data_IF_693578683654
#
_entry.id   IF_693578683654
#
_cell.length_a   1.000
_cell.length_b   1.000
_cell.length_c   1.000
_cell.angle_alpha   90.00
_cell.angle_beta   90.00
_cell.angle_gamma   90.00
#
_symmetry.space_group_name_H-M   'P 1'
#
loop_
_entity.id
_entity.type
_entity.pdbx_description
1 polymer ?
#
# COMPACT_ATOMS: atom_id res chain seq x y z
N UNK A 1 70.98 -8.97 14.28
CA UNK A 1 69.83 -8.27 13.47
C UNK A 1 69.92 -7.63 12.32
N UNK A 2 68.59 -8.36 11.48
CA UNK A 2 68.51 -8.77 9.82
C UNK A 2 67.53 -7.64 9.85
N UNK A 3 66.95 -6.49 9.24
CA UNK A 3 65.91 -6.35 8.83
C UNK A 3 65.48 -6.29 7.21
N UNK A 4 64.49 -6.69 6.99
CA UNK A 4 63.71 -6.85 6.19
C UNK A 4 62.74 -5.96 6.30
N UNK A 5 62.19 -5.18 5.14
CA UNK A 5 61.06 -4.22 5.10
C UNK A 5 59.76 -5.61 4.88
N UNK A 6 58.87 -5.53 5.48
CA UNK A 6 57.58 -6.02 4.56
C UNK A 6 56.81 -5.45 3.45
N UNK A 7 56.62 -6.27 2.25
CA UNK A 7 55.93 -4.95 0.85
C UNK A 7 55.14 -5.67 1.91
N UNK A 8 53.93 -5.03 2.19
CA UNK A 8 52.36 -5.05 2.38
C UNK A 8 51.81 -4.97 0.75
N UNK A 9 51.74 -5.34 0.20
CA UNK A 9 50.78 -5.22 -1.10
C UNK A 9 49.59 -4.42 -0.77
N UNK A 10 49.31 -3.76 -1.31
CA UNK A 10 47.85 -2.87 -1.36
C UNK A 10 47.01 -3.73 -2.47
N UNK A 11 46.36 -4.84 -1.64
CA UNK A 11 45.35 -5.21 -2.85
C UNK A 11 44.07 -3.85 -2.88
N UNK A 12 43.75 -3.91 -4.03
CA UNK A 12 42.84 -3.06 -4.25
C UNK A 12 41.47 -3.51 -3.80
N UNK A 13 40.96 -3.39 -3.29
CA UNK A 13 39.66 -3.79 -3.47
C UNK A 13 38.50 -3.48 -4.21
N UNK A 14 38.85 -4.12 -5.53
CA UNK A 14 37.98 -4.14 -6.70
C UNK A 14 36.71 -4.33 -5.68
N UNK A 15 35.76 -3.47 -5.66
CA UNK A 15 33.85 -3.53 -5.15
C UNK A 15 33.18 -3.81 -6.36
N UNK A 16 32.94 -5.17 -5.81
CA UNK A 16 31.90 -5.99 -7.11
C UNK A 16 31.29 -4.89 -7.93
N UNK A 17 31.34 -5.00 -9.03
CA UNK A 17 29.88 -3.77 -10.17
C UNK A 17 28.29 -4.55 -9.27
N UNK A 18 28.16 -3.67 -8.82
CA UNK A 18 26.29 -4.09 -8.36
C UNK A 18 25.93 -4.08 -9.62
N UNK A 19 25.04 -5.39 -9.42
CA UNK A 19 24.54 -5.86 -10.62
C UNK A 19 23.12 -5.43 -10.75
N UNK A 20 22.94 -3.90 -11.31
CA UNK A 20 22.06 -3.20 -11.09
C UNK A 20 20.85 -3.64 -12.29
N UNK A 21 19.87 -4.35 -12.14
CA UNK A 21 19.33 -4.70 -13.03
C UNK A 21 18.65 -3.61 -14.32
N UNK A 22 19.12 -3.33 -15.18
CA UNK A 22 18.58 -2.27 -16.59
C UNK A 22 17.11 -2.18 -16.71
N UNK A 23 16.29 -1.01 -17.27
CA UNK A 23 15.35 -0.84 -17.37
C UNK A 23 14.79 -1.73 -18.98
N UNK A 24 15.62 -2.34 -19.43
CA UNK A 24 15.26 -3.61 -20.88
C UNK A 24 15.57 -5.00 -20.30
N UNK A 25 16.07 -5.00 -18.82
CA UNK A 25 15.80 -6.45 -18.19
C UNK A 25 14.37 -6.34 -17.72
N UNK A 26 14.43 -5.28 -16.78
CA UNK A 26 12.88 -5.30 -15.92
C UNK A 26 11.99 -5.77 -16.91
N UNK A 27 11.92 -4.74 -17.78
CA UNK A 27 10.59 -4.87 -18.72
C UNK A 27 10.91 -6.27 -19.68
N UNK A 28 11.75 -7.22 -19.81
CA UNK A 28 12.01 -8.15 -20.05
C UNK A 28 11.18 -9.80 -18.74
N UNK A 29 11.99 -9.48 -17.89
CA UNK A 29 11.39 -9.97 -16.85
C UNK A 29 9.93 -10.00 -16.72
N UNK A 30 9.26 -8.62 -16.53
CA UNK A 30 8.15 -8.50 -16.49
C UNK A 30 7.08 -9.37 -17.55
N UNK A 31 7.27 -8.90 -19.03
CA UNK A 31 6.80 -9.70 -19.88
C UNK A 31 6.89 -11.36 -20.15
N UNK A 32 7.96 -11.55 -19.74
CA UNK A 32 8.07 -13.29 -19.43
C UNK A 32 7.27 -13.56 -18.45
N UNK A 33 6.90 -12.79 -17.49
CA UNK A 33 6.33 -13.27 -16.11
C UNK A 33 4.39 -12.85 -16.66
N UNK A 34 4.31 -12.40 -17.59
CA UNK A 34 3.02 -11.68 -18.18
C UNK A 34 2.11 -12.95 -18.51
N UNK A 35 0.70 -12.67 -18.30
CA UNK A 35 -0.50 -13.60 -19.16
C UNK A 35 -1.44 -12.80 -19.56
N UNK A 36 -1.19 -12.68 -20.99
CA UNK A 36 -2.67 -11.86 -21.62
C UNK A 36 -4.30 -12.09 -21.03
N UNK A 37 -4.28 -13.33 -20.27
CA UNK A 37 -5.62 -13.58 -19.76
C UNK A 37 -5.86 -12.53 -18.29
N UNK A 38 -4.73 -12.55 -17.79
CA UNK A 38 -5.00 -11.66 -16.81
C UNK A 38 -4.61 -10.37 -17.50
N UNK A 39 -3.57 -9.63 -18.70
CA UNK A 39 -3.99 -8.39 -18.55
C UNK A 39 -5.56 -7.53 -19.51
N UNK A 40 -6.24 -9.19 -20.01
CA UNK A 40 -7.51 -8.59 -20.62
C UNK A 40 -8.19 -8.66 -18.96
N UNK A 41 -8.30 -9.68 -17.97
CA UNK A 41 -8.86 -8.64 -16.69
C UNK A 41 -9.10 -7.56 -16.14
N UNK A 42 -7.47 -7.19 -16.09
CA UNK A 42 -6.90 -5.78 -15.37
C UNK A 42 -7.80 -4.76 -16.19
N UNK A 43 -7.77 -5.06 -18.12
CA UNK A 43 -8.62 -3.82 -18.51
C UNK A 43 -10.33 -3.79 -18.16
N UNK A 44 -10.56 -4.83 -17.59
CA UNK A 44 -12.14 -4.90 -16.80
C UNK A 44 -12.23 -4.15 -15.86
N UNK A 45 -11.35 -4.09 -15.22
CA UNK A 45 -11.26 -3.89 -13.93
C UNK A 45 -10.40 -2.30 -13.92
N UNK A 46 -10.39 -1.36 -14.83
CA UNK A 46 -9.67 -0.34 -15.32
C UNK A 46 -8.53 0.43 -15.17
N UNK A 47 -7.60 -1.12 -15.99
CA UNK A 47 -6.24 -0.40 -16.35
C UNK A 47 -6.23 0.31 -17.92
N UNK A 48 -5.88 1.18 -17.83
CA UNK A 48 -5.57 1.75 -19.49
C UNK A 48 -4.35 1.64 -19.91
N UNK A 49 -3.91 1.64 -20.90
CA UNK A 49 -2.58 1.24 -21.39
C UNK A 49 -2.01 -0.35 -21.66
N UNK A 50 -0.89 0.14 -21.84
CA UNK A 50 -0.17 -1.63 -22.26
C UNK A 50 -0.32 -2.08 -20.67
N UNK A 51 -0.58 -3.57 -20.63
CA UNK A 51 -0.47 -4.13 -19.84
C UNK A 51 0.37 -5.67 -19.97
N UNK A 52 1.26 -6.37 -18.96
CA UNK A 52 1.81 -7.69 -19.57
C UNK A 52 0.66 -8.70 -18.77
N UNK A 53 -0.06 -8.32 -17.51
CA UNK A 53 -0.73 -8.99 -16.74
C UNK A 53 0.06 -9.92 -15.72
N UNK A 54 1.14 -9.16 -14.92
CA UNK A 54 1.80 -9.64 -14.20
C UNK A 54 1.41 -9.50 -13.03
N UNK A 55 1.22 -10.93 -12.09
CA UNK A 55 0.64 -11.30 -11.19
C UNK A 55 1.44 -10.65 -9.51
N UNK A 56 0.61 -10.07 -8.57
CA UNK A 56 1.86 -8.86 -7.84
C UNK A 56 2.72 -9.91 -6.93
N UNK A 57 2.75 -10.84 -6.71
CA UNK A 57 3.57 -12.16 -5.96
C UNK A 57 5.13 -12.56 -7.14
N UNK A 58 4.75 -11.83 -8.58
CA UNK A 58 5.70 -12.26 -9.54
C UNK A 58 6.48 -10.88 -9.66
N UNK A 59 6.06 -10.03 -9.53
CA UNK A 59 6.42 -8.77 -9.45
C UNK A 59 7.33 -8.22 -8.21
N UNK A 60 6.57 -8.68 -6.86
CA UNK A 60 7.56 -8.99 -5.83
C UNK A 60 8.63 -9.56 -6.10
N UNK A 61 8.88 -10.57 -6.82
CA UNK A 61 10.03 -11.42 -7.06
C UNK A 61 11.05 -10.50 -7.77
N UNK A 62 10.54 -10.23 -8.84
CA UNK A 62 11.48 -9.13 -9.65
C UNK A 62 12.25 -8.21 -8.82
N UNK A 63 11.26 -7.19 -7.97
CA UNK A 63 11.44 -6.03 -7.03
C UNK A 63 12.59 -6.98 -5.60
N UNK A 64 12.89 -8.08 -5.40
CA UNK A 64 13.68 -8.51 -4.94
C UNK A 64 15.05 -8.96 -5.38
N UNK A 65 14.95 -8.78 -6.32
CA UNK A 65 16.49 -8.66 -7.49
C UNK A 65 17.13 -7.21 -7.68
N UNK A 66 16.04 -6.58 -8.02
CA UNK A 66 15.99 -4.90 -7.92
C UNK A 66 16.75 -4.48 -6.51
N UNK A 67 15.80 -4.57 -5.41
CA UNK A 67 15.70 -3.77 -4.56
C UNK A 67 15.16 -2.20 -4.58
N UNK A 68 16.28 -1.61 -4.00
CA UNK A 68 15.64 0.29 -4.06
C UNK A 68 16.35 0.45 -4.84
N UNK A 69 16.08 1.51 -6.30
CA UNK A 69 16.41 1.75 -7.29
C UNK A 69 15.92 3.21 -7.65
N UNK A 70 16.13 4.20 -7.22
CA UNK A 70 15.42 5.75 -7.60
C UNK A 70 15.28 5.78 -9.17
N UNK A 71 16.68 5.99 -9.90
CA UNK A 71 16.37 5.59 -11.63
C UNK A 71 16.09 5.05 -12.15
N UNK A 72 15.97 3.49 -11.99
CA UNK A 72 15.23 2.83 -12.46
C UNK A 72 12.99 2.40 -11.83
N UNK A 73 12.86 3.02 -10.80
CA UNK A 73 11.34 3.21 -10.37
C UNK A 73 11.26 4.27 -11.37
N UNK A 74 12.10 5.29 -11.52
CA UNK A 74 11.24 6.79 -12.40
C UNK A 74 11.37 6.17 -14.10
N UNK A 75 12.74 5.57 -14.72
CA UNK A 75 12.17 4.67 -15.90
C UNK A 75 10.89 4.16 -16.42
N UNK A 76 11.20 3.01 -15.24
CA UNK A 76 9.82 2.11 -14.99
C UNK A 76 8.44 2.74 -15.22
N UNK A 77 8.20 3.88 -14.42
CA UNK A 77 7.08 4.62 -14.39
C UNK A 77 6.69 5.49 -15.63
N UNK A 78 7.98 6.28 -16.24
CA UNK A 78 7.80 6.47 -17.92
C UNK A 78 7.12 5.51 -19.14
N UNK A 79 7.50 4.41 -18.52
CA UNK A 79 7.25 3.02 -19.89
C UNK A 79 5.58 3.25 -20.35
N UNK A 80 5.07 3.91 -19.32
CA UNK A 80 3.13 3.89 -19.18
C UNK A 80 2.78 2.22 -19.28
N UNK A 81 3.86 1.48 -19.02
CA UNK A 81 3.37 0.23 -18.96
C UNK A 81 2.60 -0.32 -17.31
N UNK A 82 0.96 -0.69 -17.19
CA UNK A 82 0.60 -0.98 -15.94
C UNK A 82 1.51 -1.37 -14.69
N UNK A 83 1.89 -2.74 -15.26
CA UNK A 83 3.21 -3.97 -14.19
C UNK A 83 4.26 -3.13 -14.20
N UNK A 84 4.76 -2.36 -14.84
CA UNK A 84 6.11 -1.77 -14.72
C UNK A 84 5.93 -0.60 -14.02
N UNK A 85 4.83 0.01 -13.63
CA UNK A 85 4.50 1.21 -13.11
C UNK A 85 4.10 0.73 -11.41
N UNK A 86 3.40 -0.59 -11.13
CA UNK A 86 3.30 -1.13 -10.07
C UNK A 86 4.76 -1.86 -9.31
N UNK A 87 5.51 -2.13 -10.20
CA UNK A 87 7.07 -2.16 -10.08
C UNK A 87 7.74 -1.24 -9.52
N UNK A 88 7.66 0.39 -10.23
CA UNK A 88 8.58 1.64 -10.22
C UNK A 88 7.51 1.70 -8.61
N UNK A 89 6.53 1.76 -8.30
CA UNK A 89 6.24 1.58 -6.64
C UNK A 89 7.02 0.81 -5.56
N UNK A 90 7.36 -0.30 -6.31
CA UNK A 90 8.18 -1.24 -5.46
C UNK A 90 9.41 -1.24 -5.32
N UNK A 91 10.09 -0.48 -6.71
CA UNK A 91 11.65 0.34 -6.00
C UNK A 91 12.27 1.27 -5.07
N UNK A 92 11.10 2.15 -6.23
CA UNK A 92 10.92 3.55 -5.26
C UNK A 92 11.76 3.37 -3.74
N UNK A 93 12.64 5.04 -4.15
CA UNK A 93 13.08 4.92 -2.73
C UNK A 93 12.05 6.41 -2.55
N UNK A 94 10.79 5.92 -0.91
CA UNK A 94 10.26 6.81 -0.65
C UNK A 94 10.18 7.93 0.16
N UNK A 95 11.83 7.90 0.49
CA UNK A 95 12.53 9.35 0.92
C UNK A 95 12.82 10.15 0.07
N UNK A 96 13.05 9.80 -0.86
CA UNK A 96 13.85 10.52 -2.56
C UNK A 96 12.60 11.24 -3.03
N UNK A 97 11.54 11.15 -3.30
CA UNK A 97 10.60 11.27 -3.74
C UNK A 97 9.90 12.57 -3.92
N UNK A 98 10.32 13.56 -4.20
CA UNK A 98 9.49 14.76 -4.25
C UNK A 98 7.90 15.01 -3.83
N UNK A 99 6.90 15.65 -3.67
CA UNK A 99 5.65 16.09 -3.69
C UNK A 99 5.53 15.86 -5.04
N UNK A 100 5.92 16.88 -5.85
CA UNK A 100 5.78 17.04 -7.15
C UNK A 100 5.93 15.71 -8.01
N UNK A 101 6.92 14.91 -7.95
CA UNK A 101 6.71 13.45 -8.32
C UNK A 101 6.10 12.42 -7.95
N UNK A 102 5.34 12.72 -6.79
CA UNK A 102 4.61 12.00 -6.43
C UNK A 102 3.15 12.24 -7.07
N UNK A 103 3.24 13.76 -7.08
CA UNK A 103 1.95 14.08 -7.57
C UNK A 103 1.61 13.67 -9.00
N UNK A 104 2.77 13.96 -10.01
CA UNK A 104 3.25 13.91 -11.04
C UNK A 104 2.12 11.79 -11.39
N UNK A 105 2.98 10.99 -10.53
CA UNK A 105 2.49 9.85 -10.55
C UNK A 105 1.05 9.53 -10.49
N UNK A 106 0.62 10.68 -9.62
CA UNK A 106 -1.33 10.53 -9.55
C UNK A 106 -1.71 10.51 -10.21
N UNK A 107 -1.76 11.52 -11.05
CA UNK A 107 -2.25 12.03 -12.53
C UNK A 107 -2.56 10.68 -13.49
N UNK A 108 -1.18 9.87 -13.75
CA UNK A 108 -1.91 8.58 -14.10
C UNK A 108 -2.54 7.47 -13.79
N UNK A 109 -3.07 7.23 -12.73
CA UNK A 109 -3.40 6.59 -11.66
C UNK A 109 -5.25 6.34 -11.97
N UNK A 110 -5.22 5.07 -12.67
CA UNK A 110 -6.56 4.56 -13.35
C UNK A 110 -7.38 3.55 -12.97
N UNK A 111 -6.65 2.80 -12.04
CA UNK A 111 -7.43 1.23 -11.42
C UNK A 111 -6.86 1.48 -9.55
N UNK A 112 -7.32 0.99 -9.38
CA UNK A 112 -7.04 0.44 -7.85
C UNK A 112 -6.23 -0.10 -7.43
N UNK A 113 -5.29 -0.74 -8.27
CA UNK A 113 -3.86 -1.97 -7.95
C UNK A 113 -2.72 -0.72 -7.92
N UNK A 114 -3.08 0.39 -9.11
CA UNK A 114 -1.43 1.18 -9.32
C UNK A 114 -1.96 2.54 -8.26
N UNK A 115 -3.35 2.47 -7.60
CA UNK A 115 -4.03 2.97 -6.46
C UNK A 115 -3.08 2.85 -5.33
N UNK A 116 -3.32 1.53 -5.02
CA UNK A 116 -2.52 0.66 -3.62
C UNK A 116 -1.40 0.45 -3.67
N UNK A 117 -0.91 0.39 -5.17
CA UNK A 117 0.55 0.45 -4.74
C UNK A 117 1.45 1.81 -4.81
N UNK A 118 0.59 2.80 -5.01
CA UNK A 118 1.20 4.42 -4.78
C UNK A 118 0.82 4.88 -3.73
N UNK A 119 0.02 4.46 -3.00
CA UNK A 119 -0.30 5.11 -1.32
C UNK A 119 0.28 4.02 -0.89
N UNK A 120 0.85 3.14 -1.09
CA UNK A 120 1.86 1.78 0.15
C UNK A 120 3.04 2.90 0.66
N UNK A 121 3.34 3.13 -1.19
CA UNK A 121 5.05 4.07 -1.26
C UNK A 121 4.61 5.06 -0.64
N UNK A 122 3.92 6.15 -1.09
CA UNK A 122 3.50 7.80 -0.88
C UNK A 122 3.52 7.54 1.15
N UNK A 123 2.70 6.78 1.58
CA UNK A 123 2.46 6.72 2.94
C UNK A 123 3.95 6.53 3.89
N UNK A 124 5.36 6.08 2.95
CA UNK A 124 6.13 5.75 3.83
C UNK A 124 6.98 7.15 3.58
N UNK A 125 6.37 8.22 2.34
CA UNK A 125 7.19 9.51 2.17
C UNK A 125 7.29 10.20 3.37
N UNK A 126 8.05 11.60 3.53
CA UNK A 126 7.97 12.66 4.07
C UNK A 126 6.22 13.58 3.89
N UNK A 127 6.14 13.28 2.34
CA UNK A 127 4.87 14.08 2.53
C UNK A 127 3.44 13.54 2.45
N UNK A 128 3.85 12.41 3.60
CA UNK A 128 2.21 11.46 3.49
C UNK A 128 1.30 12.07 4.23
N UNK A 129 1.82 12.75 4.51
CA UNK A 129 0.15 13.87 5.75
C UNK A 129 -0.14 14.87 4.93
N UNK A 130 0.43 15.67 4.30
CA UNK A 130 -0.45 16.48 3.37
C UNK A 130 -0.70 16.09 2.50
N UNK A 131 -0.23 14.99 1.78
CA UNK A 131 -0.75 14.22 0.07
C UNK A 131 -1.87 13.01 0.46
N UNK A 132 -1.91 12.74 1.82
CA UNK A 132 -2.85 11.85 2.07
C UNK A 132 -4.36 12.69 2.03
N UNK A 133 -4.03 14.34 3.05
CA UNK A 133 -5.27 14.84 3.10
C UNK A 133 -5.46 15.54 1.71
N UNK A 134 -4.76 15.67 0.79
CA UNK A 134 -5.27 16.24 -0.62
C UNK A 134 -5.57 14.96 -0.99
N UNK A 135 -5.52 13.50 -1.45
CA UNK A 135 -5.97 13.06 -2.12
C UNK A 135 -7.14 12.45 -2.20
N UNK A 136 -7.30 12.11 -0.54
CA UNK A 136 -8.78 11.56 -0.14
C UNK A 136 -9.57 12.36 -0.51
N UNK A 137 -9.52 13.94 -0.58
CA UNK A 137 -10.46 14.91 -0.91
C UNK A 137 -10.75 15.13 -2.71
N UNK A 138 -10.07 14.55 -3.41
CA UNK A 138 -9.81 13.92 -4.83
C UNK A 138 -11.08 13.62 -5.28
N UNK A 139 -11.84 14.54 -6.25
CA UNK A 139 -13.33 12.75 -6.76
C UNK A 139 -12.87 12.54 -7.83
N UNK A 140 -11.75 12.02 -8.06
CA UNK A 140 -11.30 10.72 -9.29
C UNK A 140 -11.53 9.87 -7.91
N UNK A 141 -12.51 8.30 -8.70
CA UNK A 141 -12.33 7.29 -7.30
C UNK A 141 -10.60 6.67 -7.09
N UNK A 142 -10.20 6.73 -7.98
CA UNK A 142 -8.58 5.86 -7.62
C UNK A 142 -7.83 6.83 -6.75
N UNK A 143 -7.88 8.03 -7.38
CA UNK A 143 -6.62 9.42 -6.41
C UNK A 143 -7.87 9.27 -4.73
N UNK A 144 -9.12 9.19 -4.76
CA UNK A 144 -9.62 9.56 -3.81
C UNK A 144 -9.43 8.11 -3.23
N UNK A 145 -9.32 6.80 -3.48
CA UNK A 145 -9.23 5.51 -2.84
C UNK A 145 -7.60 5.51 -2.47
N UNK A 146 -6.64 6.23 -2.98
CA UNK A 146 -5.40 6.33 -2.57
C UNK A 146 -5.39 7.17 -1.14
N UNK A 147 -5.66 7.91 -1.59
CA UNK A 147 -5.84 8.95 -0.66
C UNK A 147 -6.21 8.46 0.79
N UNK A 148 -8.11 8.03 1.14
CA UNK A 148 -8.53 6.91 1.98
C UNK A 148 -7.29 5.61 2.69
N UNK A 149 -6.77 5.21 1.90
CA UNK A 149 -6.13 4.07 1.94
C UNK A 149 -4.38 4.61 2.64
N UNK A 150 -4.06 5.99 2.21
CA UNK A 150 -2.70 6.43 3.34
C UNK A 150 -3.27 6.91 4.60
N UNK A 151 -4.61 7.05 4.51
CA UNK A 151 -5.30 7.81 6.32
C UNK A 151 -5.02 6.98 6.73
N UNK A 152 -5.76 5.44 6.21
CA UNK A 152 -5.58 4.44 7.25
C UNK A 152 -4.42 3.82 7.77
N UNK A 153 -3.12 4.06 6.80
CA UNK A 153 -1.77 3.74 6.94
C UNK A 153 -1.57 4.41 7.62
N UNK A 154 -1.47 5.88 7.89
CA UNK A 154 -1.10 6.63 8.88
C UNK A 154 -1.90 6.56 10.04
N UNK A 155 -3.06 6.20 10.45
CA UNK A 155 -3.60 5.70 11.54
C UNK A 155 -3.21 4.26 12.01
N UNK A 156 -2.44 3.66 11.47
CA UNK A 156 -1.93 2.23 11.75
C UNK A 156 -0.76 2.19 12.05
N UNK A 157 -0.19 3.75 11.62
CA UNK A 157 1.46 3.53 12.09
C UNK A 157 2.20 4.66 13.06
N UNK A 158 1.08 5.99 13.07
CA UNK A 158 1.56 6.66 13.99
C UNK A 158 0.52 7.39 14.86
N UNK A 159 0.75 6.53 16.08
CA UNK A 159 -0.17 6.69 17.50
C UNK A 159 -0.17 7.99 17.69
N UNK A 160 0.19 8.75 17.38
CA UNK A 160 0.66 10.59 17.51
C UNK A 160 -0.62 11.14 17.09
N UNK A 161 -1.87 10.86 16.04
CA UNK A 161 -2.66 11.12 15.18
C UNK A 161 -3.30 11.83 16.15
N UNK A 162 -4.08 13.03 16.45
CA UNK A 162 -4.60 14.08 16.91
C UNK A 162 -6.03 13.48 16.91
N UNK A 163 -6.78 13.52 18.16
CA UNK A 163 -8.27 12.79 18.17
C UNK A 163 -8.97 14.00 17.70
N UNK A 164 -8.70 15.02 17.32
CA UNK A 164 -9.41 15.71 16.33
C UNK A 164 -9.61 15.75 15.23
N UNK A 165 -8.20 15.35 14.51
CA UNK A 165 -8.31 14.63 12.93
C UNK A 165 -9.07 13.81 12.83
N UNK A 166 -8.65 12.24 13.81
CA UNK A 166 -9.57 11.03 14.25
C UNK A 166 -11.28 11.66 14.08
N UNK A 167 -11.46 12.57 14.85
CA UNK A 167 -13.29 12.85 14.35
C UNK A 167 -13.68 13.29 13.35
N UNK A 168 -12.76 14.37 12.98
CA UNK A 168 -13.19 14.83 11.48
C UNK A 168 -13.36 14.08 10.29
N UNK A 169 -12.34 12.88 10.22
CA UNK A 169 -12.12 12.10 9.38
C UNK A 169 -13.42 11.01 9.81
N UNK A 170 -13.49 10.74 11.11
CA UNK A 170 -15.03 9.83 10.98
C UNK A 170 -16.05 10.44 11.17
N UNK A 171 -16.22 12.06 11.06
CA UNK A 171 -17.14 12.85 10.36
C UNK A 171 -17.52 12.32 8.80
N UNK A 172 -16.74 13.01 8.42
CA UNK A 172 -17.22 12.47 7.08
C UNK A 172 -16.87 11.59 6.06
N UNK A 173 -16.41 10.43 7.05
CA UNK A 173 -17.13 9.07 6.64
C UNK A 173 -18.61 8.47 6.74
N UNK A 174 -18.85 9.20 7.87
CA UNK A 174 -20.25 9.07 8.01
C UNK A 174 -21.26 9.69 7.14
N UNK A 175 -21.06 11.31 6.84
CA UNK A 175 -21.64 11.51 5.66
C UNK A 175 -21.14 11.06 4.17
N UNK A 176 -20.25 11.01 3.77
CA UNK A 176 -20.00 10.51 2.68
C UNK A 176 -19.81 9.44 1.97
N UNK A 177 -19.75 8.52 3.19
CA UNK A 177 -19.79 6.63 2.68
C UNK A 177 -20.23 6.32 1.85
N UNK A 178 -21.55 6.82 1.92
CA UNK A 178 -22.72 6.26 1.08
C UNK A 178 -22.62 6.50 -0.54
N UNK A 179 -22.46 7.81 -0.22
CA UNK A 179 -22.37 8.29 -2.07
C UNK A 179 -20.94 8.35 -2.66
N UNK A 180 -20.17 7.45 -2.04
CA UNK A 180 -18.83 7.75 -2.29
C UNK A 180 -18.88 6.06 -3.18
N UNK A 181 -17.78 6.81 -4.73
CA UNK A 181 -17.40 5.92 -5.67
C UNK A 181 -16.80 4.08 -4.75
N UNK A 182 -17.01 3.42 -6.00
CA UNK A 182 -17.21 2.02 -5.06
C UNK A 182 -15.46 1.63 -4.75
N UNK A 183 -14.58 2.02 -5.21
CA UNK A 183 -13.10 2.16 -4.93
C UNK A 183 -12.54 2.85 -3.89
N UNK A 184 -12.97 4.37 -3.84
CA UNK A 184 -13.01 5.10 -2.68
C UNK A 184 -13.75 4.49 -1.00
N UNK A 185 -15.28 4.30 -1.77
CA UNK A 185 -16.03 4.00 -0.56
C UNK A 185 -15.31 2.76 0.29
N UNK A 186 -14.54 1.66 -0.10
CA UNK A 186 -14.03 0.46 0.42
C UNK A 186 -12.79 1.25 1.08
N UNK A 187 -11.81 2.10 0.36
CA UNK A 187 -10.97 2.87 1.31
C UNK A 187 -11.33 3.44 2.53
N UNK A 188 -12.64 3.87 2.25
CA UNK A 188 -13.33 4.91 3.59
C UNK A 188 -13.53 4.08 4.52
N UNK A 189 -14.40 2.59 4.14
CA UNK A 189 -14.89 1.55 4.97
C UNK A 189 -13.39 1.20 6.05
N UNK A 190 -12.34 1.10 4.93
CA UNK A 190 -11.19 0.42 5.81
C UNK A 190 -10.60 1.35 6.67
N UNK A 191 -10.49 2.80 6.15
CA UNK A 191 -10.09 3.70 7.18
C UNK A 191 -10.81 4.21 8.38
N UNK A 192 -12.63 3.41 8.30
CA UNK A 192 -13.04 3.90 9.74
C UNK A 192 -12.54 2.40 10.64
N UNK A 193 -12.46 1.55 10.05
CA UNK A 193 -11.66 -0.02 10.42
C UNK A 193 -10.86 0.38 11.14
N UNK A 194 -9.58 0.95 10.90
CA UNK A 194 -8.10 1.33 11.38
C UNK A 194 -8.24 2.05 12.62
N UNK A 195 -9.25 3.34 12.21
CA UNK A 195 -9.59 3.89 13.66
C UNK A 195 -10.11 3.25 14.63
N UNK A 196 -11.83 2.86 14.69
CA UNK A 196 -11.79 2.50 15.65
C UNK A 196 -11.26 0.86 16.30
N UNK A 197 -10.28 0.67 15.34
CA UNK A 197 -9.50 -0.79 15.82
C UNK A 197 -8.20 -0.23 16.30
N UNK A 198 -7.30 0.58 16.23
CA UNK A 198 -6.26 1.54 16.93
C UNK A 198 -6.29 2.04 17.60
N UNK A 199 -7.46 3.19 17.78
CA UNK A 199 -7.57 4.60 18.36
C UNK A 199 -8.57 4.37 19.74
N UNK A 200 -8.65 3.82 21.18
CA UNK A 200 -9.33 3.72 22.05
C UNK A 200 -10.02 4.73 21.94
N UNK A 201 -9.12 5.88 22.40
CA UNK A 201 -9.75 7.30 22.36
C UNK A 201 -11.19 7.68 21.88
N UNK A 202 -10.95 7.35 20.72
CA UNK A 202 -12.64 7.88 19.57
C UNK A 202 -13.14 6.10 19.28
N UNK A 203 -12.42 5.14 19.82
CA UNK A 203 -13.19 3.74 19.59
C UNK A 203 -14.98 3.74 19.50
N UNK A 204 -15.76 4.43 20.87
CA UNK A 204 -16.80 4.13 20.93
C UNK A 204 -17.72 4.89 19.57
N UNK A 205 -16.73 6.41 19.37
CA UNK A 205 -17.06 7.06 18.16
C UNK A 205 -16.88 6.61 16.67
N UNK A 206 -16.39 5.80 16.42
CA UNK A 206 -15.83 4.84 15.17
C UNK A 206 -17.03 3.67 15.42
N UNK A 207 -17.64 2.90 16.49
CA UNK A 207 -18.44 2.06 16.53
C UNK A 207 -19.66 2.56 15.85
N UNK A 208 -20.31 3.72 16.37
CA UNK A 208 -21.24 4.41 16.22
C UNK A 208 -21.34 5.09 14.73
N UNK A 209 -20.48 5.39 14.62
CA UNK A 209 -20.51 5.57 12.74
C UNK A 209 -20.35 4.17 12.09
N UNK A 210 -19.60 3.33 12.25
CA UNK A 210 -19.83 1.82 11.35
C UNK A 210 -21.48 1.41 11.45
N UNK A 211 -22.51 1.41 12.97
CA UNK A 211 -23.25 1.03 12.71
C UNK A 211 -24.09 1.77 12.25
N UNK A 212 -23.79 3.72 11.85
CA UNK A 212 -24.89 4.45 10.91
C UNK A 212 -24.60 3.87 9.62
N UNK A 213 -23.38 4.06 9.07
CA UNK A 213 -23.11 3.55 7.73
C UNK A 213 -23.44 2.27 7.26
N UNK A 214 -23.92 1.55 7.98
CA UNK A 214 -23.76 0.21 7.84
C UNK A 214 -25.50 -0.15 7.01
N UNK A 215 -25.66 -0.98 6.36
CA UNK A 215 -24.82 -2.17 5.28
C UNK A 215 -23.79 -0.99 4.52
N UNK A 216 -22.43 -1.45 4.21
CA UNK A 216 -21.91 -0.73 3.46
C UNK A 216 -21.91 -1.95 2.29
N UNK A 217 -21.83 -1.59 0.91
CA UNK A 217 -22.23 -2.56 -0.13
C UNK A 217 -20.93 -1.79 -0.96
N UNK A 218 -19.77 -3.42 -1.72
CA UNK A 218 -18.59 -2.74 -2.03
C UNK A 218 -18.54 -3.71 -3.30
N UNK A 219 -18.83 -3.57 -4.28
CA UNK A 219 -18.28 -4.50 -5.57
C UNK A 219 -16.76 -4.97 -5.64
N UNK A 220 -16.56 -6.23 -5.13
CA UNK A 220 -15.42 -6.59 -5.14
C UNK A 220 -14.92 -7.18 -6.98
N UNK A 221 -15.66 -6.65 -8.04
CA UNK A 221 -15.68 -7.70 -8.65
C UNK A 221 -15.91 -9.23 -8.97
N UNK A 222 -15.59 -9.77 -9.94
CA UNK A 222 -15.41 -11.31 -10.04
C UNK A 222 -14.61 -12.17 -8.97
N UNK A 223 -14.30 -11.88 -7.99
CA UNK A 223 -13.73 -12.24 -6.58
C UNK A 223 -14.62 -12.96 -5.43
N UNK A 224 -13.92 -13.75 -5.00
CA UNK A 224 -14.70 -14.15 -3.73
C UNK A 224 -13.78 -13.21 -2.57
N UNK A 225 -14.11 -12.32 -2.40
CA UNK A 225 -13.58 -11.33 -1.56
C UNK A 225 -15.11 -10.69 -0.69
N UNK A 226 -15.52 -10.60 1.04
CA UNK A 226 -16.36 -9.80 1.24
C UNK A 226 -15.93 -8.88 1.77
N UNK A 227 -16.66 -7.90 1.88
CA UNK A 227 -16.96 -6.43 2.78
C UNK A 227 -17.21 -6.95 4.17
N UNK A 228 -16.06 -6.18 5.28
CA UNK A 228 -16.02 -6.96 6.28
C UNK A 228 -16.67 -6.15 6.90
N UNK A 229 -18.10 -6.81 8.18
CA UNK A 229 -18.94 -5.66 8.78
C UNK A 229 -17.62 -5.34 9.64
N UNK A 230 -17.74 -3.92 9.65
CA UNK A 230 -16.96 -2.96 10.48
C UNK A 230 -16.84 -3.01 11.89
N UNK A 231 -17.87 -2.99 12.41
CA UNK A 231 -18.36 -3.50 14.24
C UNK A 231 -17.94 -4.40 14.75
N UNK A 232 -18.49 -5.91 13.82
CA UNK A 232 -17.37 -7.09 14.66
C UNK A 232 -15.85 -7.15 14.16
N UNK A 233 -15.64 -6.09 13.21
CA UNK A 233 -13.86 -6.51 12.53
C UNK A 233 -13.12 -5.25 13.94
N UNK A 234 -13.94 -3.86 13.89
CA UNK A 234 -13.00 -3.16 15.27
C UNK A 234 -13.10 -4.47 16.77
N UNK A 235 -14.08 -4.53 16.66
CA UNK A 235 -14.17 -5.28 17.98
C UNK A 235 -13.01 -6.24 18.26
N UNK A 236 -12.89 -7.21 17.20
CA UNK A 236 -11.94 -8.23 17.10
C UNK A 236 -10.30 -7.73 17.11
N UNK A 237 -10.20 -6.88 16.33
CA UNK A 237 -8.79 -5.56 16.28
C UNK A 237 -8.80 -5.10 17.54
N UNK A 238 -9.27 -4.58 18.40
CA UNK A 238 -9.46 -3.96 19.88
C UNK A 238 -9.44 -5.57 20.64
N UNK A 239 -9.44 -6.33 20.80
CA UNK A 239 -9.30 -7.52 21.95
C UNK A 239 -7.90 -7.96 21.58
N UNK A 240 -7.40 -7.94 20.68
CA UNK A 240 -5.85 -8.26 19.53
C UNK A 240 -5.16 -7.22 20.13
N UNK A 241 -5.45 -6.47 20.37
CA UNK A 241 -4.43 -5.54 21.22
C UNK A 241 -4.49 -5.28 22.20
N UNK A 242 -5.18 -5.55 23.19
CA UNK A 242 -5.62 -5.45 24.56
C UNK A 242 -4.69 -6.85 25.05
N UNK A 243 -4.59 -8.26 24.22
CA UNK A 243 -4.02 -9.83 24.46
C UNK A 243 -2.71 -9.22 24.45
N UNK A 244 -1.91 -8.41 23.76
CA UNK A 244 -0.67 -8.62 23.69
C UNK A 244 0.05 -9.98 22.59
N UNK A 245 1.49 -10.02 22.03
CA UNK A 245 2.11 -10.81 21.79
C UNK A 245 2.16 -12.36 22.18
N UNK A 246 1.73 -12.30 23.26
CA UNK A 246 1.83 -13.20 24.82
C UNK A 246 0.47 -13.99 25.59
N UNK A 247 -0.60 -13.54 24.67
CA UNK A 247 -1.58 -14.59 25.40
C UNK A 247 -1.95 -15.16 23.71
N UNK A 248 -1.73 -15.61 23.34
CA UNK A 248 -2.06 -17.05 22.00
C UNK A 248 -2.95 -17.83 23.33
N UNK A 249 -3.81 -17.57 23.84
CA UNK A 249 -4.40 -18.63 24.49
C UNK A 249 -4.88 -20.42 24.01
N UNK A 250 -3.50 -20.53 25.07
CA UNK A 250 -3.54 -21.96 24.46
C UNK A 250 -4.94 -23.32 24.94
N UNK A 251 -6.00 -23.25 24.16
CA UNK A 251 -7.01 -23.90 24.44
C UNK A 251 -7.44 -25.04 23.24
N UNK A 252 -6.74 -25.68 23.61
CA UNK A 252 -6.96 -27.36 23.26
C UNK A 252 -7.30 -28.67 24.45
N UNK A 253 -8.35 -28.20 25.54
CA UNK A 253 -8.45 -29.06 26.37
C UNK A 253 -8.74 -30.77 25.32
N UNK A 254 -7.98 -31.33 25.59
CA UNK A 254 -8.25 -32.88 24.96
C UNK A 254 -8.69 -33.44 26.23
N UNK A 255 -10.24 -33.93 26.15
CA UNK A 255 -10.57 -34.71 27.33
C UNK A 255 -10.30 -35.56 26.21
N UNK A 256 -9.16 -36.39 27.11
CA UNK A 256 -9.68 -38.34 27.32
C UNK A 256 -11.38 -38.47 27.90
N UNK A 257 -11.45 -39.49 26.90
CA UNK A 257 -12.61 -40.68 27.23
C UNK A 257 -12.11 -41.56 26.33
#
# INVERSE_FOLDING_TARGET
MRRRPALCDAGAIVRSAEIVMTLAEALAALEAAGNPNIATVYQRHGVAGPAYGVRLGDVDRIRRQIGTDAALASALWGTGNHDARVLACRVADPLALSAEQLAEWVAAVDNYVLADALAGLAAKSPHRARLGEIWRADPREYVGRLGWRMIAQRVMAEPEVPAALLEAWLGEIQVGLAGALNRTKEAMHDALIAIGGTRPDVRERALAVARAVSPVAIDHGETGCKTPDAVAYIARMAERQSSGPGQRKTGSTRHRR
#
